data_IF_076287438078
#
_entry.id   IF_076287438078
#
_cell.length_a   1.000
_cell.length_b   1.000
_cell.length_c   1.000
_cell.angle_alpha   90.00
_cell.angle_beta   90.00
_cell.angle_gamma   90.00
#
_symmetry.space_group_name_H-M   'P 1'
#
loop_
_entity.id
_entity.type
_entity.pdbx_description
1 polymer ?
#
# COMPACT_ATOMS: atom_id res chain seq x y z
N UNK A 1 -22.04 21.61 -16.15
CA UNK A 1 -20.92 22.45 -15.69
C UNK A 1 -20.17 20.95 -14.76
N UNK A 2 -19.05 20.22 -15.48
CA UNK A 2 -18.10 19.79 -14.63
C UNK A 2 -17.79 20.14 -13.16
N UNK A 3 -18.30 20.25 -11.87
CA UNK A 3 -17.52 20.32 -10.67
C UNK A 3 -16.52 19.54 -10.93
N UNK A 4 -14.93 19.18 -10.63
CA UNK A 4 -13.78 18.56 -10.66
C UNK A 4 -14.18 17.49 -9.35
N UNK A 5 -14.62 16.86 -9.47
CA UNK A 5 -14.54 15.58 -8.42
C UNK A 5 -13.34 15.33 -8.10
N UNK A 6 -12.87 15.10 -7.13
CA UNK A 6 -11.57 14.71 -6.78
C UNK A 6 -11.79 12.79 -6.89
N UNK A 7 -10.65 12.38 -7.94
CA UNK A 7 -10.90 11.08 -7.82
C UNK A 7 -10.70 10.37 -6.93
N UNK A 8 -10.53 8.87 -6.30
CA UNK A 8 -10.48 8.07 -5.26
C UNK A 8 -8.78 7.91 -5.06
N UNK A 9 -7.96 8.27 -6.10
CA UNK A 9 -6.47 8.05 -5.80
C UNK A 9 -6.20 9.76 -5.19
N UNK A 10 -6.90 10.87 -5.49
CA UNK A 10 -6.44 11.59 -5.66
C UNK A 10 -7.07 12.21 -4.03
N UNK A 11 -8.33 11.48 -3.46
CA UNK A 11 -8.45 11.91 -2.05
C UNK A 11 -7.97 10.78 -0.97
N UNK A 12 -7.04 9.40 -1.67
CA UNK A 12 -5.90 8.76 -0.71
C UNK A 12 -4.84 9.50 -0.89
N UNK A 13 -4.41 10.05 -2.03
CA UNK A 13 -3.17 10.92 -1.37
C UNK A 13 -3.08 12.29 -0.34
N UNK A 14 -4.33 12.89 -0.56
CA UNK A 14 -4.99 13.81 0.11
C UNK A 14 -4.75 13.46 1.84
N UNK A 15 -5.67 12.15 1.86
CA UNK A 15 -5.41 11.46 3.39
C UNK A 15 -4.44 11.23 3.68
N UNK A 16 -3.01 10.62 2.88
CA UNK A 16 -1.90 10.52 3.19
C UNK A 16 -0.83 11.97 3.41
N UNK A 17 -0.97 12.63 2.58
CA UNK A 17 -0.71 14.07 3.24
C UNK A 17 -1.13 14.56 4.85
N UNK A 18 -2.59 14.16 5.00
CA UNK A 18 -2.88 14.95 6.35
C UNK A 18 -1.86 13.92 7.40
N UNK A 19 -1.95 12.23 7.28
CA UNK A 19 -1.15 11.55 7.79
C UNK A 19 0.32 12.10 8.06
N UNK A 20 0.93 12.32 6.71
CA UNK A 20 2.32 12.95 6.97
C UNK A 20 2.34 14.47 7.58
N UNK A 21 1.16 15.44 7.91
CA UNK A 21 1.69 16.34 8.34
C UNK A 21 1.22 16.32 9.71
N UNK A 22 0.15 14.86 10.46
CA UNK A 22 0.08 14.82 12.25
C UNK A 22 1.84 13.96 12.33
N UNK A 23 2.26 13.49 11.05
CA UNK A 23 3.61 13.11 11.69
C UNK A 23 4.74 14.02 11.94
N UNK A 24 4.97 15.26 11.06
CA UNK A 24 5.85 15.90 11.14
C UNK A 24 5.12 16.92 12.73
N UNK A 25 4.37 17.13 12.52
CA UNK A 25 3.62 17.70 14.28
C UNK A 25 3.93 17.10 15.57
N UNK A 26 3.40 16.00 15.68
CA UNK A 26 3.97 15.27 16.66
C UNK A 26 3.39 13.40 16.49
N UNK A 27 4.47 12.70 15.94
CA UNK A 27 4.00 11.74 15.75
C UNK A 27 3.44 10.19 16.87
N UNK A 28 3.77 10.99 18.46
CA UNK A 28 3.41 10.22 19.48
C UNK A 28 2.42 10.31 20.27
N UNK A 29 2.13 11.98 19.91
CA UNK A 29 0.46 12.62 20.31
C UNK A 29 -0.15 11.76 19.29
N UNK A 30 -0.11 12.01 17.92
CA UNK A 30 -1.26 11.93 16.91
C UNK A 30 -1.21 10.39 16.68
N UNK A 31 0.04 9.79 16.91
CA UNK A 31 -0.41 8.32 17.05
C UNK A 31 -1.31 7.62 15.95
N UNK A 32 -2.71 7.36 16.52
CA UNK A 32 -4.07 7.12 16.58
C UNK A 32 -4.41 7.42 15.03
N UNK A 33 -4.48 9.15 14.72
CA UNK A 33 -5.03 10.16 13.67
C UNK A 33 -4.12 9.57 12.81
N UNK A 34 -2.38 9.20 12.62
CA UNK A 34 -1.72 8.99 11.74
C UNK A 34 -2.35 7.61 11.20
N UNK A 35 -2.36 6.74 12.11
CA UNK A 35 -2.88 5.14 11.66
C UNK A 35 -4.47 5.28 11.13
N UNK A 36 -5.30 6.62 11.66
CA UNK A 36 -6.63 6.12 10.87
C UNK A 36 -6.77 6.53 9.93
N UNK A 37 -6.11 8.10 9.57
CA UNK A 37 -5.88 8.53 8.16
C UNK A 37 -5.11 7.95 6.98
N UNK A 38 -3.77 7.11 7.48
CA UNK A 38 -3.32 6.20 6.65
C UNK A 38 -4.13 5.03 6.24
N UNK A 39 -4.88 4.23 7.19
CA UNK A 39 -6.15 3.43 7.03
C UNK A 39 -7.00 4.08 6.33
N UNK A 40 -7.37 4.81 6.13
CA UNK A 40 -8.73 5.70 5.16
C UNK A 40 -8.10 5.96 3.94
N UNK A 41 -6.86 6.52 3.78
CA UNK A 41 -6.13 6.48 2.26
C UNK A 41 -5.90 4.86 2.21
N UNK A 42 -5.64 3.96 2.72
CA UNK A 42 -5.66 2.58 1.98
C UNK A 42 -7.46 2.09 1.34
N UNK A 43 -7.85 2.30 2.31
CA UNK A 43 -9.62 2.02 1.91
C UNK A 43 -9.89 2.84 0.73
N UNK A 44 -9.46 3.90 0.49
CA UNK A 44 -9.96 4.69 -0.34
C UNK A 44 -9.51 4.50 -1.84
N UNK A 45 -8.35 3.84 -1.61
CA UNK A 45 -7.32 4.04 -2.97
C UNK A 45 -7.91 2.56 -3.47
N UNK A 46 -7.92 1.37 -2.78
CA UNK A 46 -8.99 0.42 -2.77
C UNK A 46 -10.45 0.28 -3.19
N UNK A 47 -11.04 1.15 -3.05
CA UNK A 47 -12.04 1.46 -2.97
C UNK A 47 -13.28 0.67 -4.48
N UNK A 48 -13.93 -0.07 -4.58
CA UNK A 48 -15.06 -0.36 -5.72
C UNK A 48 -15.62 0.75 -6.29
N UNK A 49 -15.74 1.41 -5.95
CA UNK A 49 -16.91 2.63 -5.78
C UNK A 49 -15.94 4.02 -5.59
N UNK A 50 -16.74 5.26 -6.72
CA UNK A 50 -16.35 5.99 -6.09
C UNK A 50 -16.99 6.42 -4.70
N UNK A 51 -15.56 7.61 -4.43
CA UNK A 51 -16.16 7.92 -2.76
C UNK A 51 -17.34 8.65 -2.70
N UNK A 52 -17.42 9.66 -3.78
CA UNK A 52 -18.32 10.54 -3.87
C UNK A 52 -19.48 10.26 -3.99
N UNK A 53 -19.91 9.28 -4.67
CA UNK A 53 -21.00 8.56 -4.79
C UNK A 53 -21.30 7.59 -3.65
N UNK A 54 -20.10 7.61 -2.84
CA UNK A 54 -20.97 6.79 -1.76
C UNK A 54 -21.22 8.10 -0.24
N UNK A 55 -20.57 8.81 -0.70
CA UNK A 55 -21.20 10.17 0.22
C UNK A 55 -22.08 10.93 0.07
N UNK A 56 -22.62 11.05 -1.54
CA UNK A 56 -24.12 11.46 -2.32
C UNK A 56 -25.24 10.42 -1.42
N UNK A 57 -24.88 9.22 -1.43
CA UNK A 57 -25.78 7.74 -0.67
C UNK A 57 -25.95 8.19 0.82
N UNK A 58 -24.82 9.04 1.39
CA UNK A 58 -24.79 8.56 3.16
C UNK A 58 -24.33 7.48 3.56
N UNK A 59 -23.28 6.81 2.47
CA UNK A 59 -22.63 5.34 2.82
C UNK A 59 -21.46 5.36 2.84
N UNK A 60 -20.63 6.73 3.04
CA UNK A 60 -19.65 6.65 3.62
C UNK A 60 -18.54 6.10 4.45
N UNK A 61 -19.35 6.09 5.60
CA UNK A 61 -18.65 5.07 6.36
C UNK A 61 -19.05 3.69 6.43
N UNK A 62 -19.09 2.94 5.39
CA UNK A 62 -19.34 1.62 4.93
C UNK A 62 -17.75 1.34 4.51
N UNK A 63 -17.26 2.03 4.06
CA UNK A 63 -16.05 2.39 3.52
C UNK A 63 -15.38 1.79 4.87
N UNK A 64 -14.60 0.53 5.25
CA UNK A 64 -14.09 0.19 6.35
C UNK A 64 -12.72 0.40 6.26
N UNK A 65 -12.62 1.75 7.25
CA UNK A 65 -11.59 2.43 7.52
C UNK A 65 -11.96 3.79 7.50
N UNK A 66 -12.87 4.42 7.22
CA UNK A 66 -13.23 6.06 7.62
C UNK A 66 -14.77 5.73 8.10
N UNK A 67 -14.02 6.53 9.36
CA UNK A 67 -14.90 6.88 10.09
C UNK A 67 -15.95 8.04 10.52
N UNK A 68 -16.37 8.52 11.44
CA UNK A 68 -17.35 9.45 11.39
C UNK A 68 -16.70 11.18 11.30
N UNK A 69 -15.36 10.99 12.05
CA UNK A 69 -14.83 12.53 11.87
C UNK A 69 -13.98 12.35 10.42
N UNK A 70 -13.64 11.26 9.96
CA UNK A 70 -13.09 11.54 8.75
C UNK A 70 -14.29 11.76 7.15
N UNK A 71 -14.99 10.97 7.70
CA UNK A 71 -16.41 11.41 6.48
C UNK A 71 -16.79 13.11 6.76
N UNK A 72 -16.95 13.48 7.76
CA UNK A 72 -16.91 15.05 7.90
C UNK A 72 -16.16 15.84 7.11
N UNK A 73 -14.78 15.71 7.74
CA UNK A 73 -13.67 16.38 6.52
C UNK A 73 -14.17 15.70 5.16
N UNK A 74 -14.03 14.77 4.61
CA UNK A 74 -14.35 14.30 3.34
C UNK A 74 -15.78 14.74 2.77
N UNK A 75 -16.63 15.14 3.45
CA UNK A 75 -17.89 15.55 3.07
C UNK A 75 -17.59 17.07 3.03
N UNK A 76 -16.73 18.14 3.91
CA UNK A 76 -16.49 19.27 3.60
C UNK A 76 -15.90 19.38 2.22
N UNK A 77 -14.88 18.51 1.80
CA UNK A 77 -14.40 18.67 0.27
C UNK A 77 -15.22 18.66 -0.82
N UNK A 78 -16.24 17.20 -0.50
CA UNK A 78 -17.07 16.83 -1.66
C UNK A 78 -18.28 18.29 -1.71
N UNK A 79 -18.11 19.29 -0.87
CA UNK A 79 -19.36 19.77 -0.50
C UNK A 79 -18.61 21.38 -0.95
N UNK A 80 -17.47 21.99 -0.34
CA UNK A 80 -16.93 23.27 -0.69
C UNK A 80 -15.64 23.48 -1.60
N UNK A 81 -15.10 22.44 -1.83
CA UNK A 81 -14.22 21.75 -2.59
C UNK A 81 -12.02 21.77 -1.59
N UNK A 82 -12.78 22.34 -0.17
CA UNK A 82 -12.09 22.07 1.06
C UNK A 82 -12.28 21.81 1.89
N UNK A 83 -11.39 21.31 2.80
CA UNK A 83 -11.53 21.61 4.66
C UNK A 83 -10.87 22.03 5.11
N UNK A 84 -11.17 22.77 5.99
CA UNK A 84 -10.98 23.22 7.02
C UNK A 84 -9.69 22.75 8.12
N UNK A 85 -10.13 21.42 8.51
CA UNK A 85 -9.44 20.61 9.06
C UNK A 85 -7.96 20.50 8.58
N UNK A 86 -7.97 19.90 7.15
CA UNK A 86 -7.11 19.64 6.24
C UNK A 86 -5.66 20.62 6.30
N UNK A 87 -6.47 22.06 5.84
CA UNK A 87 -5.79 23.33 5.64
C UNK A 87 -4.99 23.34 6.82
N UNK A 88 -5.68 23.57 8.21
CA UNK A 88 -5.23 24.14 9.58
C UNK A 88 -3.71 23.28 9.47
N UNK A 89 -3.59 21.44 9.25
CA UNK A 89 -3.06 20.50 9.79
C UNK A 89 -1.99 20.87 8.68
N UNK A 90 -2.59 21.03 7.56
CA UNK A 90 -1.09 21.35 6.59
C UNK A 90 -0.38 22.87 6.01
N UNK A 91 -0.98 23.86 6.82
CA UNK A 91 -0.81 25.30 6.73
C UNK A 91 1.18 25.65 6.65
N UNK A 92 1.87 24.69 7.15
CA UNK A 92 3.02 24.83 7.27
C UNK A 92 3.84 24.27 6.61
N UNK A 93 3.40 23.45 6.21
CA UNK A 93 4.08 22.62 5.01
C UNK A 93 3.77 22.67 3.56
N UNK A 94 4.89 22.70 3.06
CA UNK A 94 5.09 23.21 1.47
C UNK A 94 4.33 21.98 0.13
N UNK A 95 3.55 22.32 -0.32
CA UNK A 95 3.16 21.33 -1.47
C UNK A 95 3.93 20.62 -2.17
N UNK A 96 5.70 20.78 -2.05
CA UNK A 96 6.28 20.54 -2.84
C UNK A 96 7.02 19.17 -1.98
N UNK A 97 6.90 19.40 -0.48
CA UNK A 97 7.56 18.42 0.57
C UNK A 97 6.54 16.82 0.26
N UNK A 98 4.89 17.29 0.09
CA UNK A 98 4.30 16.00 -0.23
C UNK A 98 4.77 15.11 -1.59
N UNK A 99 4.76 16.18 -2.48
CA UNK A 99 5.27 15.10 -4.21
C UNK A 99 6.38 14.72 -3.48
N UNK A 100 7.61 15.07 -2.84
CA UNK A 100 9.06 14.52 -2.83
C UNK A 100 8.47 13.28 -2.05
N UNK A 101 7.64 13.22 -1.63
CA UNK A 101 7.25 12.17 0.08
C UNK A 101 7.35 10.85 -1.34
N UNK A 102 7.08 10.84 -3.16
CA UNK A 102 6.89 9.42 -3.46
C UNK A 102 7.94 9.04 -4.38
N UNK A 103 8.86 9.51 -3.72
CA UNK A 103 10.05 9.08 -3.84
C UNK A 103 10.71 8.17 -3.26
N UNK A 104 11.11 6.73 -3.48
CA UNK A 104 11.33 5.85 -2.81
C UNK A 104 12.89 6.49 -1.78
N UNK A 105 12.26 6.42 -0.27
CA UNK A 105 12.94 6.59 0.79
C UNK A 105 12.87 7.71 1.25
N UNK A 106 12.02 8.65 0.79
CA UNK A 106 11.67 9.93 1.44
C UNK A 106 10.35 10.24 2.04
N UNK A 107 10.74 10.48 3.40
CA UNK A 107 9.38 10.97 4.55
C UNK A 107 9.29 12.63 4.50
N UNK A 108 8.38 12.40 5.18
CA UNK A 108 8.15 13.91 5.42
C UNK A 108 8.61 15.17 6.01
N UNK A 109 9.49 14.55 7.15
CA UNK A 109 10.68 15.14 7.98
C UNK A 109 11.92 15.15 6.60
N UNK A 110 12.29 14.23 5.76
CA UNK A 110 13.14 14.29 4.88
C UNK A 110 13.29 15.38 3.73
N UNK A 111 11.86 14.89 3.66
CA UNK A 111 11.35 16.28 2.29
C UNK A 111 11.55 18.02 3.30
N UNK A 112 10.91 18.01 4.07
CA UNK A 112 11.15 19.49 4.63
C UNK A 112 12.70 19.35 5.11
N UNK A 113 13.55 18.80 5.24
CA UNK A 113 14.62 19.18 5.26
C UNK A 113 15.76 19.65 4.01
N UNK A 114 15.02 18.73 3.25
CA UNK A 114 15.57 18.84 1.83
C UNK A 114 14.92 20.43 1.13
N UNK A 115 13.93 20.83 1.42
CA UNK A 115 13.57 22.06 0.84
C UNK A 115 14.18 23.29 1.66
N UNK A 116 14.33 22.83 2.75
CA UNK A 116 14.85 24.22 3.66
C UNK A 116 16.30 23.94 3.28
N UNK A 117 17.49 23.14 3.11
CA UNK A 117 18.92 22.96 3.35
C UNK A 117 18.88 22.85 1.55
N UNK A 118 18.58 22.64 0.89
CA UNK A 118 19.06 21.98 -0.76
C UNK A 118 18.76 23.19 -1.56
N UNK A 119 19.49 22.44 -2.54
CA UNK A 119 19.54 23.87 -3.63
C UNK A 119 18.22 23.52 -4.47
N UNK A 120 17.55 24.99 -4.71
CA UNK A 120 16.45 24.56 -6.25
C UNK A 120 16.69 23.87 -7.03
N UNK A 121 17.40 23.49 -7.31
CA UNK A 121 17.99 23.25 -8.81
C UNK A 121 17.99 21.71 -8.67
N UNK A 122 18.14 21.00 -7.37
CA UNK A 122 18.38 19.77 -6.95
C UNK A 122 16.66 18.97 -7.17
N UNK A 123 16.22 19.80 -5.89
CA UNK A 123 14.60 20.57 -5.48
C UNK A 123 13.87 19.95 -6.91
N UNK A 124 14.39 20.77 -7.67
CA UNK A 124 13.38 20.50 -9.29
C UNK A 124 13.38 19.41 -9.97
N UNK A 125 14.91 18.82 -10.10
CA UNK A 125 15.40 17.34 -10.58
C UNK A 125 14.41 16.35 -9.98
N UNK A 126 14.47 16.34 -8.72
CA UNK A 126 13.63 15.78 -7.87
C UNK A 126 11.88 15.63 -8.23
N UNK A 127 11.64 16.90 -8.63
CA UNK A 127 10.28 16.74 -8.41
C UNK A 127 10.06 16.54 -9.90
N UNK A 128 10.96 16.67 -10.90
CA UNK A 128 10.64 16.05 -12.46
C UNK A 128 10.92 14.72 -12.24
N UNK A 129 11.63 13.93 -11.29
CA UNK A 129 11.65 12.47 -11.30
C UNK A 129 10.19 12.19 -10.55
N UNK A 130 9.29 13.01 -9.88
CA UNK A 130 8.22 12.51 -9.54
C UNK A 130 7.03 12.41 -10.60
N UNK A 131 7.60 13.52 -11.18
CA UNK A 131 6.53 13.68 -12.52
C UNK A 131 6.50 12.42 -13.51
N UNK A 132 8.16 12.04 -13.83
CA UNK A 132 8.27 11.14 -14.38
C UNK A 132 7.50 9.93 -13.92
N UNK A 133 7.82 9.48 -12.73
CA UNK A 133 7.57 8.34 -12.22
C UNK A 133 5.93 7.96 -12.22
N UNK A 134 5.30 9.05 -12.06
CA UNK A 134 3.52 9.22 -11.77
C UNK A 134 3.16 8.87 -13.20
N UNK A 135 3.90 9.14 -14.17
CA UNK A 135 3.86 8.95 -15.84
C UNK A 135 4.19 7.45 -16.41
N UNK A 136 5.09 6.89 -15.35
CA UNK A 136 5.53 5.42 -15.66
C UNK A 136 4.24 4.62 -14.62
N UNK A 137 3.94 5.24 -13.46
CA UNK A 137 2.93 4.13 -13.01
C UNK A 137 1.55 4.54 -13.28
N UNK A 138 1.22 3.67 -14.75
CA UNK A 138 -0.26 3.60 -14.82
C UNK A 138 -0.53 2.75 -14.08
N UNK A 139 -1.63 2.98 -14.02
CA UNK A 139 -2.31 1.70 -13.09
C UNK A 139 -3.55 1.24 -14.49
N UNK A 140 -3.27 -0.29 -14.19
CA UNK A 140 -3.92 -1.18 -14.87
C UNK A 140 -5.47 -1.12 -13.97
N UNK A 141 -6.45 -1.68 -15.38
CA UNK A 141 -7.64 -2.34 -14.73
C UNK A 141 -7.54 -3.56 -14.01
N UNK A 142 -8.10 -3.75 -13.03
CA UNK A 142 -7.97 -5.24 -12.91
C UNK A 142 -8.27 -6.80 -13.33
N UNK A 143 -9.13 -6.34 -14.27
CA UNK A 143 -9.19 -7.43 -15.75
C UNK A 143 -8.28 -8.10 -17.03
N UNK A 144 -7.16 -6.69 -17.31
CA UNK A 144 -6.28 -6.51 -17.97
C UNK A 144 -5.38 -7.23 -17.17
N UNK A 145 -4.99 -7.01 -16.03
CA UNK A 145 -3.60 -7.18 -14.86
C UNK A 145 -4.02 -8.90 -14.93
N UNK A 146 -5.20 -9.11 -14.67
CA UNK A 146 -5.29 -10.35 -14.29
C UNK A 146 -5.21 -11.43 -15.49
N UNK A 147 -5.59 -10.63 -16.69
CA UNK A 147 -5.30 -11.57 -18.00
C UNK A 147 -3.48 -11.52 -18.19
N UNK A 148 -2.89 -10.44 -18.23
CA UNK A 148 -1.86 -10.35 -18.35
C UNK A 148 -0.70 -11.52 -17.34
N UNK A 149 -1.66 -11.43 -15.98
CA UNK A 149 -0.70 -12.30 -15.10
C UNK A 149 -1.17 -13.46 -15.09
N UNK A 150 -2.53 -14.10 -16.09
CA UNK A 150 -2.44 -15.53 -16.26
C UNK A 150 -1.35 -16.08 -17.20
N UNK A 151 -1.00 -15.38 -18.22
CA UNK A 151 -0.37 -15.68 -19.20
C UNK A 151 1.25 -15.81 -19.16
N UNK A 152 1.50 -15.11 -17.38
CA UNK A 152 2.71 -15.50 -17.46
C UNK A 152 3.14 -16.38 -16.42
N UNK A 153 1.63 -16.70 -15.51
CA UNK A 153 1.64 -17.78 -14.80
C UNK A 153 1.85 -18.87 -15.43
N UNK A 154 0.89 -19.23 -16.56
CA UNK A 154 1.01 -20.27 -17.61
C UNK A 154 2.45 -20.63 -17.95
N UNK A 155 2.64 -19.29 -18.63
CA UNK A 155 4.15 -20.02 -18.77
C UNK A 155 5.37 -19.98 -17.96
N UNK A 156 5.58 -19.61 -16.51
CA UNK A 156 5.72 -20.17 -15.76
C UNK A 156 5.90 -21.73 -15.40
N UNK A 157 4.32 -22.08 -15.30
CA UNK A 157 3.80 -23.56 -15.24
C UNK A 157 4.57 -24.43 -16.25
N UNK A 158 4.99 -23.94 -17.17
CA UNK A 158 5.95 -25.06 -18.25
C UNK A 158 7.12 -25.10 -17.76
N UNK A 159 7.82 -24.68 -16.82
CA UNK A 159 9.11 -24.75 -16.33
C UNK A 159 8.61 -26.00 -15.48
N UNK A 160 9.69 -27.10 -15.63
CA UNK A 160 9.43 -28.13 -14.18
C UNK A 160 10.14 -27.79 -12.94
N UNK A 161 11.16 -27.00 -12.63
CA UNK A 161 11.65 -26.37 -11.38
C UNK A 161 10.71 -25.43 -10.98
N UNK A 162 9.44 -25.32 -11.72
CA UNK A 162 7.96 -24.63 -10.50
C UNK A 162 7.30 -25.36 -10.60
N UNK A 163 6.91 -25.18 -8.53
CA UNK A 163 5.64 -25.96 -8.06
C UNK A 163 4.68 -25.43 -7.82
N UNK A 164 4.63 -24.16 -7.46
CA UNK A 164 3.14 -23.88 -8.05
C UNK A 164 3.67 -21.83 -8.27
N UNK A 165 2.52 -21.38 -8.55
CA UNK A 165 2.52 -19.99 -8.93
C UNK A 165 1.72 -18.79 -8.45
N UNK A 166 1.37 -18.19 -7.92
CA UNK A 166 0.59 -17.41 -6.90
C UNK A 166 0.52 -15.52 -7.40
N UNK A 167 -0.60 -15.08 -7.91
CA UNK A 167 -0.52 -13.50 -7.62
C UNK A 167 -0.64 -13.12 -6.17
N UNK A 168 0.40 -12.09 -6.39
CA UNK A 168 0.42 -11.47 -4.91
C UNK A 168 -0.22 -9.89 -4.97
N UNK A 169 -0.12 -9.26 -3.88
CA UNK A 169 -0.12 -7.85 -3.99
C UNK A 169 -1.19 -7.13 -4.35
N UNK A 170 -1.71 -6.32 -4.96
CA UNK A 170 -2.84 -5.52 -5.11
C UNK A 170 -3.86 -6.51 -5.64
N UNK A 171 -2.98 -7.16 -6.98
CA UNK A 171 -3.59 -8.18 -7.61
C UNK A 171 -4.51 -9.43 -7.09
N UNK A 172 -3.93 -10.01 -5.97
CA UNK A 172 -4.19 -10.97 -5.19
C UNK A 172 -5.13 -10.55 -4.27
N UNK A 173 -5.71 -9.56 -4.26
CA UNK A 173 -6.14 -8.46 -3.15
C UNK A 173 -7.92 -8.47 -4.26
N UNK A 174 -7.64 -8.33 -5.50
CA UNK A 174 -8.29 -8.07 -6.33
C UNK A 174 -9.06 -6.90 -6.42
N UNK A 175 -7.57 -5.75 -5.54
CA UNK A 175 -7.74 -3.75 -5.85
C UNK A 175 -8.70 -3.90 -7.51
N UNK A 176 -8.93 -2.79 -7.40
CA UNK A 176 -10.39 -2.41 -8.70
C UNK A 176 -8.76 -1.92 -9.90
N UNK A 177 -7.76 -1.64 -9.47
CA UNK A 177 -6.88 -0.73 -10.30
C UNK A 177 -5.55 -1.82 -9.69
N UNK A 178 -4.61 -2.19 -10.81
CA UNK A 178 -3.19 -2.50 -10.43
C UNK A 178 -2.26 -1.48 -10.71
N UNK A 179 -1.20 -1.41 -10.03
CA UNK A 179 0.12 -0.80 -10.09
C UNK A 179 0.86 -1.72 -10.95
N UNK A 180 2.04 -2.43 -10.35
CA UNK A 180 2.45 -3.96 -11.13
C UNK A 180 1.92 -4.92 -11.06
N UNK A 181 2.46 -6.23 -11.40
CA UNK A 181 1.87 -7.36 -10.96
C UNK A 181 3.00 -8.21 -10.57
N UNK A 182 2.59 -8.64 -9.48
CA UNK A 182 3.01 -9.52 -8.20
C UNK A 182 3.24 -10.78 -8.58
N UNK A 183 4.03 -11.71 -8.05
CA UNK A 183 3.66 -12.75 -8.78
C UNK A 183 4.87 -13.75 -7.66
N UNK A 184 4.12 -14.98 -7.21
CA UNK A 184 4.91 -15.55 -6.42
C UNK A 184 5.28 -17.10 -7.27
N UNK A 185 6.62 -17.50 -7.08
CA UNK A 185 6.79 -18.65 -7.66
C UNK A 185 7.82 -19.61 -6.29
N UNK A 186 6.66 -20.85 -5.78
CA UNK A 186 7.68 -21.76 -5.59
C UNK A 186 8.57 -22.87 -5.99
N UNK A 187 9.77 -22.62 -5.71
CA UNK A 187 10.84 -23.58 -6.23
C UNK A 187 12.28 -23.38 -5.86
N UNK A 188 13.01 -24.87 -5.62
CA UNK A 188 14.24 -25.54 -5.07
C UNK A 188 15.08 -24.27 -5.94
N UNK A 189 14.73 -24.19 -7.53
CA UNK A 189 16.03 -23.64 -7.66
C UNK A 189 15.41 -22.09 -8.49
N UNK A 190 15.61 -21.19 -7.68
CA UNK A 190 15.66 -19.60 -8.04
C UNK A 190 16.06 -19.19 -8.89
N UNK A 191 17.17 -19.02 -8.98
CA UNK A 191 18.08 -18.64 -10.24
C UNK A 191 18.04 -18.88 -11.60
N UNK A 192 17.59 -20.78 -11.77
CA UNK A 192 16.70 -21.08 -13.44
C UNK A 192 15.67 -20.58 -13.45
N UNK A 193 14.46 -20.62 -12.61
CA UNK A 193 13.32 -19.72 -12.62
C UNK A 193 13.16 -18.38 -12.97
N UNK A 194 14.21 -17.80 -12.23
CA UNK A 194 14.17 -16.68 -12.25
C UNK A 194 14.99 -16.02 -13.93
N UNK A 195 16.08 -16.40 -14.63
CA UNK A 195 16.08 -16.85 -15.91
C UNK A 195 15.55 -17.41 -16.69
N UNK A 196 14.72 -18.47 -16.51
CA UNK A 196 13.50 -18.67 -17.40
C UNK A 196 12.97 -17.53 -17.36
N UNK A 197 11.83 -16.84 -16.32
CA UNK A 197 10.93 -15.74 -16.11
C UNK A 197 11.38 -14.53 -16.84
N UNK A 198 12.71 -13.93 -17.04
CA UNK A 198 13.43 -12.99 -17.51
C UNK A 198 13.55 -13.18 -19.74
N UNK A 199 13.33 -14.68 -19.88
CA UNK A 199 12.54 -14.93 -21.15
C UNK A 199 11.37 -15.07 -21.99
N UNK A 200 10.66 -14.61 -21.02
CA UNK A 200 9.44 -14.51 -21.40
C UNK A 200 9.21 -14.03 -22.40
N UNK A 201 8.29 -14.35 -23.90
CA UNK A 201 8.18 -13.92 -24.83
C UNK A 201 7.76 -13.14 -25.29
N UNK A 202 6.41 -11.88 -24.48
CA UNK A 202 6.22 -10.86 -24.19
C UNK A 202 7.17 -9.57 -24.05
N UNK A 203 7.98 -10.23 -22.91
CA UNK A 203 9.09 -9.00 -22.34
C UNK A 203 9.61 -8.45 -23.27
N UNK A 204 9.64 -6.60 -23.18
CA UNK A 204 10.27 -5.88 -23.92
C UNK A 204 11.56 -6.07 -23.53
N UNK A 205 12.01 -5.75 -21.96
CA UNK A 205 13.25 -5.38 -21.12
C UNK A 205 13.06 -6.24 -20.31
N UNK A 206 14.25 -6.46 -19.07
CA UNK A 206 14.38 -6.79 -18.12
C UNK A 206 14.88 -5.65 -17.36
N UNK A 207 14.02 -5.56 -15.78
CA UNK A 207 14.72 -4.51 -15.28
C UNK A 207 15.07 -4.39 -14.71
N UNK A 208 15.48 -5.37 -13.59
CA UNK A 208 16.34 -6.45 -13.02
C UNK A 208 16.07 -7.58 -12.29
N UNK A 209 17.51 -8.51 -12.10
CA UNK A 209 17.46 -9.34 -11.68
C UNK A 209 18.52 -9.96 -10.93
N UNK A 210 17.93 -10.61 -9.76
CA UNK A 210 18.49 -10.97 -8.49
C UNK A 210 18.92 -12.16 -8.47
N UNK A 211 19.13 -12.94 -7.37
CA UNK A 211 18.78 -14.44 -6.87
C UNK A 211 17.44 -14.61 -6.40
N UNK A 212 16.60 -13.85 -5.57
CA UNK A 212 15.65 -14.33 -5.49
C UNK A 212 14.03 -13.47 -5.87
N UNK A 213 14.74 -12.46 -6.92
CA UNK A 213 13.41 -11.81 -7.40
C UNK A 213 13.77 -11.20 -8.92
N UNK A 214 13.11 -10.82 -9.60
CA UNK A 214 13.36 -10.67 -11.29
C UNK A 214 12.10 -9.57 -11.37
N UNK A 215 12.36 -8.91 -12.82
CA UNK A 215 11.03 -7.32 -12.89
C UNK A 215 11.28 -7.53 -14.55
N UNK A 216 10.46 -7.74 -14.59
CA UNK A 216 10.36 -7.47 -16.31
C UNK A 216 9.27 -6.59 -17.01
N UNK A 217 9.56 -5.75 -17.88
CA UNK A 217 8.56 -4.69 -18.80
C UNK A 217 8.05 -5.57 -19.57
N UNK A 218 6.67 -5.35 -19.63
CA UNK A 218 5.85 -5.79 -20.96
C UNK A 218 4.92 -4.57 -21.50
N UNK A 219 4.52 -4.89 -22.91
CA UNK A 219 4.18 -4.14 -23.83
C UNK A 219 3.06 -2.95 -22.67
N UNK A 220 2.10 -1.90 -23.39
CA UNK A 220 1.46 -1.29 -22.49
C UNK A 220 1.78 -0.67 -21.39
N UNK A 221 3.54 -1.07 -20.96
CA UNK A 221 3.96 -0.19 -19.69
C UNK A 221 3.55 -1.34 -18.41
N UNK A 222 3.56 -2.59 -18.96
CA UNK A 222 2.98 -3.38 -17.17
C UNK A 222 4.47 -4.00 -16.85
N UNK A 223 4.51 -3.07 -15.49
CA UNK A 223 5.66 -4.13 -15.11
C UNK A 223 5.40 -5.85 -14.61
N UNK A 224 6.14 -6.43 -14.31
CA UNK A 224 5.43 -7.60 -13.89
C UNK A 224 7.03 -8.20 -12.91
N UNK A 225 6.91 -8.35 -11.65
CA UNK A 225 7.84 -8.59 -10.59
C UNK A 225 7.39 -9.75 -10.43
N UNK A 226 8.49 -10.94 -10.38
CA UNK A 226 8.40 -12.55 -9.78
C UNK A 226 9.55 -12.53 -8.52
N UNK A 227 8.68 -13.46 -7.66
CA UNK A 227 9.92 -13.59 -6.26
C UNK A 227 9.92 -15.05 -5.78
N UNK A 228 10.88 -15.99 -6.23
CA UNK A 228 11.24 -17.40 -5.90
C UNK A 228 11.74 -17.34 -5.03
N UNK A 229 10.80 -18.70 -4.32
CA UNK A 229 11.24 -19.16 -2.67
C UNK A 229 11.01 -20.95 -2.87
N UNK A 230 12.18 -21.44 -1.93
CA UNK A 230 11.57 -22.51 -1.23
C UNK A 230 9.87 -22.86 -0.92
N UNK A 231 9.99 -23.83 -1.18
CA UNK A 231 8.19 -24.65 -1.06
C UNK A 231 8.21 -24.55 0.43
N UNK A 232 8.44 -24.22 1.37
CA UNK A 232 8.57 -25.12 2.84
C UNK A 232 8.39 -22.76 3.35
N UNK A 233 9.12 -22.27 2.82
CA UNK A 233 8.55 -20.55 3.48
C UNK A 233 7.34 -19.99 2.39
N UNK A 234 7.16 -20.73 1.15
CA UNK A 234 6.05 -20.39 0.32
C UNK A 234 4.89 -19.73 1.04
N UNK A 235 4.23 -20.33 1.98
CA UNK A 235 3.03 -19.67 2.88
C UNK A 235 3.00 -18.41 3.31
N UNK A 236 4.62 -18.08 3.72
CA UNK A 236 4.95 -17.32 4.21
C UNK A 236 5.32 -15.66 3.65
N UNK A 237 5.94 -15.84 2.42
CA UNK A 237 5.40 -14.77 1.33
C UNK A 237 4.50 -14.84 0.95
N UNK A 238 4.05 -15.44 0.85
CA UNK A 238 2.65 -15.05 0.35
C UNK A 238 1.61 -14.37 0.97
N UNK A 239 1.38 -14.85 2.57
CA UNK A 239 1.08 -13.90 3.15
C UNK A 239 1.98 -12.32 3.53
N UNK A 240 3.23 -12.37 3.84
CA UNK A 240 3.44 -10.77 3.66
C UNK A 240 3.88 -10.16 2.11
N UNK A 241 3.51 -10.80 1.43
CA UNK A 241 3.64 -9.91 -0.48
C UNK A 241 2.52 -9.76 -1.00
N UNK A 242 1.69 -10.50 0.13
CA UNK A 242 -0.27 -9.89 -0.42
C UNK A 242 -0.96 -8.66 0.37
N UNK A 243 -0.28 -8.84 1.63
CA UNK A 243 -0.18 -7.43 2.24
C UNK A 243 -1.64 -7.30 2.60
N UNK A 244 -2.15 -6.14 2.83
CA UNK A 244 -1.99 -4.67 2.59
C UNK A 244 -0.92 -4.45 3.75
N UNK A 245 -0.28 -3.46 3.33
CA UNK A 245 1.06 -3.16 4.11
C UNK A 245 0.66 -3.19 5.80
N UNK A 246 -0.63 -2.48 5.78
CA UNK A 246 -1.47 -2.48 6.86
C UNK A 246 -1.48 -3.87 8.08
N UNK A 247 -2.25 -4.63 7.11
CA UNK A 247 -2.45 -5.76 7.33
C UNK A 247 -1.49 -6.35 8.20
N UNK A 248 -0.25 -6.52 7.73
CA UNK A 248 0.98 -6.85 7.63
C UNK A 248 1.44 -6.45 8.80
N UNK A 249 1.36 -4.91 9.35
CA UNK A 249 1.39 -4.54 10.73
C UNK A 249 0.54 -4.86 11.39
N UNK A 250 -0.53 -4.89 11.37
CA UNK A 250 -1.64 -5.18 12.21
C UNK A 250 -1.17 -7.09 12.97
N UNK A 251 -1.02 -8.28 11.57
CA UNK A 251 -0.49 -9.30 12.17
C UNK A 251 0.98 -9.15 12.84
N UNK A 252 1.76 -8.65 12.75
CA UNK A 252 3.33 -8.32 13.29
C UNK A 252 3.09 -8.01 14.82
N UNK A 253 1.88 -6.92 15.06
CA UNK A 253 1.58 -6.63 16.44
C UNK A 253 1.14 -7.67 17.08
N UNK A 254 0.39 -8.42 16.49
CA UNK A 254 -0.80 -9.41 17.09
C UNK A 254 0.37 -10.98 17.44
N UNK A 255 1.68 -11.51 16.51
CA UNK A 255 2.25 -11.92 16.91
C UNK A 255 3.93 -11.17 17.89
N UNK A 256 4.09 -10.37 17.93
CA UNK A 256 4.47 -9.85 19.19
C UNK A 256 4.14 -10.00 20.44
N UNK A 257 2.46 -10.10 20.46
CA UNK A 257 1.89 -10.01 21.37
C UNK A 257 1.84 -11.30 22.07
N UNK A 258 2.01 -12.53 21.37
CA UNK A 258 1.70 -13.98 21.45
C UNK A 258 2.94 -14.39 21.85
N UNK A 259 4.01 -13.79 21.10
CA UNK A 259 5.41 -14.11 21.32
C UNK A 259 5.56 -13.66 22.90
N UNK A 260 5.19 -12.29 23.47
CA UNK A 260 5.89 -11.93 24.88
C UNK A 260 4.49 -13.33 25.77
N UNK A 261 3.25 -13.41 25.54
CA UNK A 261 2.43 -14.27 25.78
C UNK A 261 3.12 -15.75 26.36
N UNK A 262 3.56 -16.34 25.59
CA UNK A 262 4.60 -17.24 25.68
C UNK A 262 5.77 -17.15 26.15
N UNK A 263 6.46 -15.80 26.44
CA UNK A 263 7.68 -15.92 26.91
C UNK A 263 7.54 -15.52 28.51
N UNK A 264 6.43 -14.85 28.91
CA UNK A 264 5.87 -14.21 30.10
C UNK A 264 4.43 -14.76 30.68
N UNK A 265 4.18 -15.89 31.00
CA UNK A 265 3.00 -16.51 31.24
C UNK A 265 2.45 -15.48 32.68
N UNK A 266 1.61 -14.75 32.38
CA UNK A 266 0.92 -14.68 33.80
C UNK A 266 1.28 -15.30 35.27
N UNK A 267 1.69 -14.77 35.90
CA UNK A 267 1.90 -15.12 37.46
C UNK A 267 0.22 -14.61 38.24
N UNK A 268 -0.27 -15.55 38.87
CA UNK A 268 -1.81 -15.68 39.28
C UNK A 268 -2.95 -14.06 39.69
N UNK A 269 -1.85 -12.99 39.70
CA UNK A 269 -2.26 -11.83 39.90
C UNK A 269 -2.49 -10.94 38.96
N UNK A 270 -2.93 -11.55 37.49
CA UNK A 270 -3.34 -9.93 36.44
C UNK A 270 -4.22 -10.97 36.00
N UNK A 271 -5.17 -11.93 36.04
CA UNK A 271 -6.18 -12.31 35.50
C UNK A 271 -7.49 -11.24 35.25
N UNK A 272 -7.85 -10.00 35.86
CA UNK A 272 -8.50 -9.23 35.85
C UNK A 272 -8.02 -8.10 34.32
N UNK A 273 -6.70 -7.83 34.31
CA UNK A 273 -6.30 -6.95 33.39
C UNK A 273 -6.45 -7.44 31.70
N UNK A 274 -6.20 -9.21 31.93
CA UNK A 274 -6.07 -10.53 31.01
C UNK A 274 -7.30 -10.25 30.19
N UNK A 275 -8.53 -10.28 31.11
CA UNK A 275 -10.19 -10.26 30.51
C UNK A 275 -10.31 -8.89 29.60
N UNK A 276 -9.76 -8.22 30.23
CA UNK A 276 -9.96 -6.52 29.05
C UNK A 276 -9.12 -6.51 28.03
N UNK A 277 -7.68 -7.08 27.86
CA UNK A 277 -7.25 -7.51 26.85
C UNK A 277 -7.20 -8.36 26.27
N UNK A 278 -8.22 -9.07 26.55
CA UNK A 278 -8.56 -10.45 25.55
C UNK A 278 -10.02 -10.04 24.88
N UNK A 279 -10.85 -9.47 25.51
CA UNK A 279 -12.03 -8.40 24.62
C UNK A 279 -11.60 -7.40 23.84
N UNK A 280 -10.24 -6.63 23.73
CA UNK A 280 -9.90 -6.23 22.67
C UNK A 280 -9.22 -6.70 22.19
N UNK A 281 -8.32 -7.59 21.91
CA UNK A 281 -8.20 -8.78 21.46
C UNK A 281 -8.90 -9.45 20.08
N UNK A 282 -9.95 -10.63 21.07
CA UNK A 282 -11.58 -10.52 20.23
C UNK A 282 -12.19 -9.20 19.24
N UNK A 283 -12.15 -8.45 19.44
CA UNK A 283 -12.64 -7.20 18.78
C UNK A 283 -11.80 -6.52 17.73
N UNK A 284 -10.10 -7.14 17.93
CA UNK A 284 -9.64 -7.40 16.85
C UNK A 284 -9.15 -8.10 15.85
N UNK A 285 -10.22 -9.39 15.88
CA UNK A 285 -9.75 -10.49 15.36
C UNK A 285 -11.47 -10.75 14.93
N UNK A 286 -12.26 -9.81 15.79
CA UNK A 286 -13.55 -10.03 14.54
C UNK A 286 -14.32 -8.93 13.97
N UNK A 287 -12.89 -8.16 13.78
CA UNK A 287 -13.43 -6.89 12.66
C UNK A 287 -12.07 -6.95 11.43
N UNK A 288 -11.74 -8.28 11.33
CA UNK A 288 -11.12 -8.39 9.99
C UNK A 288 -11.71 -8.82 9.01
#
# INVERSE_FOLDING_TARGET
MSSSTLTNLQIAELLRDVAAAYQLKDKFKYKFQIIAYERAADAVEHATSELKDLWDDKKLTEVSGIGPGIEEHLGEIFATGHSKHFEEIMKNIPPDAFKLMELPGIGIKTAMKMIEEGNIDEIKEKLKEVEARRNKNKRHLLPYAATVAHEVMEYLSDNPDVTHVDPLGSLRRQASTIGDIDLAVATNNPVGVLSYFTKYPKSQKTIEKGEHSASILLPGSIQVDLIAQPVDTYGSLLQHFTGSKHHNIALRQIFKFIQILILKPPTTWVKTQWKKLLRRAGNLVINI
#
